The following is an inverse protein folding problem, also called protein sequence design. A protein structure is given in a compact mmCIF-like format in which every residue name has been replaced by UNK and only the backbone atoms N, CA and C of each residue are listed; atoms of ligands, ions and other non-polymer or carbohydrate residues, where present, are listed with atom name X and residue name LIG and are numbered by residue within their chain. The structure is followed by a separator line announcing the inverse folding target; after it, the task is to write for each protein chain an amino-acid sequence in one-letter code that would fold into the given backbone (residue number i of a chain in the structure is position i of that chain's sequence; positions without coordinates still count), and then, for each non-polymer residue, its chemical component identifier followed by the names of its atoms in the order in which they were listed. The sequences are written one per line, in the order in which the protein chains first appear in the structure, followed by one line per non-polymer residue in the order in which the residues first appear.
data_IF_853873977412
#
_entry.id   IF_853873977412
#
_cell.length_a   1.000
_cell.length_b   1.000
_cell.length_c   1.000
_cell.angle_alpha   90.00
_cell.angle_beta   90.00
_cell.angle_gamma   90.00
#
_symmetry.space_group_name_H-M   'P 1'
#
loop_
_entity.id
_entity.type
_entity.pdbx_description
1 polymer ?
#
# COMPACT_ATOMS: atom_id res chain seq x y z
N UNK A 1 14.64 -14.07 -5.58
CA UNK A 1 14.47 -13.82 -3.83
C UNK A 1 13.88 -12.36 -4.05
N UNK A 2 14.34 -11.07 -4.44
CA UNK A 2 13.54 -9.71 -4.48
C UNK A 2 12.30 -9.80 -4.03
N UNK A 3 11.30 -10.60 -5.01
CA UNK A 3 9.71 -10.68 -4.73
C UNK A 3 9.22 -10.44 -3.18
N UNK A 4 10.34 -11.82 -2.29
CA UNK A 4 10.03 -12.30 -0.88
C UNK A 4 10.47 -11.10 -0.11
N UNK A 5 11.89 -10.23 -0.47
CA UNK A 5 12.34 -9.15 -0.27
C UNK A 5 11.10 -7.84 -0.37
N UNK A 6 10.88 -7.54 -1.57
CA UNK A 6 9.90 -6.83 -1.38
C UNK A 6 8.62 -6.82 -0.77
N UNK A 7 7.55 -8.77 -0.74
CA UNK A 7 6.57 -8.67 -0.08
C UNK A 7 6.12 -8.44 1.32
N UNK A 8 7.61 -8.60 1.72
CA UNK A 8 8.00 -8.37 3.56
C UNK A 8 7.77 -6.95 3.83
N UNK A 9 8.82 -5.93 3.07
CA UNK A 9 8.57 -4.64 3.58
C UNK A 9 7.55 -4.68 3.06
N UNK A 10 6.41 -4.38 2.06
CA UNK A 10 5.31 -3.84 2.11
C UNK A 10 3.77 -4.42 2.64
N UNK A 11 4.24 -5.74 3.22
CA UNK A 11 3.60 -6.43 4.66
C UNK A 11 3.77 -5.83 5.79
N UNK A 12 4.78 -5.02 6.09
CA UNK A 12 5.67 -4.44 7.27
C UNK A 12 5.36 -3.05 6.82
N UNK A 13 5.27 -2.46 6.06
CA UNK A 13 4.62 -1.02 6.23
C UNK A 13 3.31 -0.82 6.34
N UNK A 14 2.36 -1.67 5.64
CA UNK A 14 1.07 -2.23 5.86
C UNK A 14 0.85 -2.02 7.03
N UNK A 15 1.10 -3.05 7.96
CA UNK A 15 1.13 -2.99 9.43
C UNK A 15 1.71 -2.06 10.49
N UNK A 16 2.70 -1.15 10.10
CA UNK A 16 3.52 -0.10 10.78
C UNK A 16 1.98 0.98 10.60
N UNK A 17 1.67 1.12 9.12
CA UNK A 17 0.47 2.45 8.88
C UNK A 17 -0.53 2.18 9.21
N UNK A 18 -1.08 0.79 9.74
CA UNK A 18 -2.12 0.50 10.82
C UNK A 18 -1.93 1.09 12.20
N UNK A 19 -0.68 0.82 12.91
CA UNK A 19 -0.61 0.70 13.99
C UNK A 19 0.49 2.53 14.36
N UNK A 20 0.68 2.94 13.36
CA UNK A 20 1.31 4.55 13.46
C UNK A 20 1.11 4.85 12.17
N UNK A 21 -0.36 5.37 12.29
CA UNK A 21 -1.03 6.40 11.08
C UNK A 21 -0.19 7.63 10.58
N UNK A 22 0.71 7.88 11.66
CA UNK A 22 1.46 9.35 11.30
C UNK A 22 2.60 9.01 10.45
N UNK A 23 2.87 8.03 9.86
CA UNK A 23 3.96 7.65 8.74
C UNK A 23 3.30 7.85 7.33
N UNK A 24 2.23 7.85 7.88
CA UNK A 24 1.91 8.96 6.18
C UNK A 24 2.29 10.05 5.77
N UNK A 25 2.39 10.34 5.00
CA UNK A 25 3.23 11.62 4.91
C UNK A 25 1.70 12.50 4.32
N UNK A 26 1.79 13.92 5.25
CA UNK A 26 0.94 14.52 5.09
C UNK A 26 -0.86 13.74 6.14
N UNK A 27 -0.35 13.01 6.62
CA UNK A 27 -1.36 12.62 8.05
C UNK A 27 -0.70 13.38 9.56
N UNK A 28 0.58 13.80 9.46
CA UNK A 28 1.11 14.39 10.81
C UNK A 28 1.25 15.77 10.52
N UNK A 29 1.07 16.55 9.51
CA UNK A 29 0.64 17.58 9.43
C UNK A 29 -1.10 18.49 9.13
N UNK A 30 -2.08 17.57 9.39
CA UNK A 30 -3.55 17.17 9.70
C UNK A 30 -3.82 18.09 11.16
N UNK A 31 -4.38 19.22 11.52
CA UNK A 31 -5.17 19.40 12.41
C UNK A 31 -5.83 18.05 12.94
N UNK A 32 -6.11 18.60 14.27
CA UNK A 32 -7.26 17.08 14.76
C UNK A 32 -8.21 17.23 13.85
N UNK A 33 -9.06 18.16 13.91
CA UNK A 33 -10.49 17.85 13.13
C UNK A 33 -10.46 17.24 11.68
N UNK A 34 -8.61 17.65 11.24
CA UNK A 34 -8.56 16.68 9.69
C UNK A 34 -8.22 15.71 9.97
N UNK A 35 -7.67 15.38 11.08
CA UNK A 35 -7.42 13.96 11.22
C UNK A 35 -8.56 13.18 11.56
N UNK A 36 -8.76 13.83 12.33
CA UNK A 36 -10.43 12.69 12.88
C UNK A 36 -11.33 12.67 11.14
N UNK A 37 -11.54 13.41 10.43
CA UNK A 37 -12.06 13.16 9.25
C UNK A 37 -11.36 12.17 8.46
N UNK A 38 -9.85 12.50 8.32
CA UNK A 38 -9.14 11.54 7.33
C UNK A 38 -9.24 9.94 7.76
N UNK A 39 -9.63 9.72 9.39
CA UNK A 39 -9.85 8.57 10.12
C UNK A 39 -11.46 8.14 9.49
N UNK A 40 -12.26 9.00 9.97
CA UNK A 40 -13.59 8.30 9.05
C UNK A 40 -13.64 8.65 7.75
N UNK A 41 -13.23 9.26 6.74
CA UNK A 41 -12.79 8.80 5.53
C UNK A 41 -11.98 7.12 5.66
N UNK A 42 -11.56 6.60 6.46
CA UNK A 42 -10.36 5.50 6.77
C UNK A 42 -9.19 5.68 5.53
N UNK A 43 -8.93 6.88 5.75
CA UNK A 43 -6.95 6.71 5.13
C UNK A 43 -6.12 5.88 5.66
N UNK A 44 -6.03 6.03 6.85
CA UNK A 44 -5.14 4.81 7.17
C UNK A 44 -5.07 3.17 7.00
N UNK A 45 -6.59 2.83 6.81
CA UNK A 45 -6.92 1.49 6.43
C UNK A 45 -6.70 1.64 5.20
N UNK A 46 -6.93 2.61 4.15
CA UNK A 46 -6.60 2.23 2.48
C UNK A 46 -5.08 1.75 2.78
N UNK A 47 -4.24 3.12 3.17
CA UNK A 47 -2.63 2.32 3.09
C UNK A 47 -2.48 1.38 4.08
N UNK A 48 -3.03 0.62 5.08
CA UNK A 48 -2.65 -0.61 5.45
C UNK A 48 -3.31 -1.58 4.25
N UNK A 49 -4.18 -1.05 3.75
CA UNK A 49 -4.81 -2.03 2.68
C UNK A 49 -3.88 -2.26 1.13
N UNK A 50 -3.60 -1.23 1.02
CA UNK A 50 -3.06 -1.24 -0.13
C UNK A 50 -1.91 -1.72 -0.10
N UNK A 51 -0.73 -1.45 0.81
CA UNK A 51 0.50 -1.77 1.10
C UNK A 51 0.49 -3.31 1.79
N UNK A 52 -0.68 -4.05 2.28
CA UNK A 52 -0.92 -5.27 2.74
C UNK A 52 -0.99 -6.23 1.27
N UNK A 53 -2.01 -6.10 0.49
CA UNK A 53 -2.61 -6.37 -1.36
C UNK A 53 -1.20 -6.52 -1.85
N UNK A 54 -0.52 -5.31 -2.09
CA UNK A 54 0.91 -5.22 -2.83
C UNK A 54 2.28 -6.27 -2.07
N UNK A 55 1.70 -6.58 -0.65
CA UNK A 55 2.74 -7.58 0.04
C UNK A 55 2.35 -9.07 -0.73
N UNK A 56 0.89 -9.43 -0.31
CA UNK A 56 0.29 -10.70 -0.96
C UNK A 56 0.67 -11.29 -2.03
N UNK A 57 0.20 -9.70 -3.16
CA UNK A 57 0.71 -10.52 -4.35
C UNK A 57 2.14 -10.77 -4.62
N UNK A 58 3.29 -9.97 -4.38
CA UNK A 58 4.39 -9.98 -4.12
C UNK A 58 4.54 -11.61 -3.60
N UNK A 59 4.53 -11.94 -2.70
CA UNK A 59 4.97 -13.10 -2.34
C UNK A 59 3.95 -14.27 -2.70
N UNK A 60 2.30 -14.22 -3.50
CA UNK A 60 2.30 -14.84 -4.62
C UNK A 60 3.09 -15.21 -5.67
N UNK A 61 3.51 -14.10 -6.61
CA UNK A 61 4.31 -14.23 -7.62
C UNK A 61 5.54 -15.00 -7.52
N UNK A 62 6.31 -14.83 -5.94
CA UNK A 62 7.36 -16.25 -6.12
C UNK A 62 6.79 -17.12 -6.05
N UNK A 63 6.06 -17.71 -5.68
CA UNK A 63 5.34 -18.91 -5.32
C UNK A 63 5.06 -19.88 -6.96
N UNK A 64 3.96 -18.82 -7.39
CA UNK A 64 3.86 -19.28 -8.79
C UNK A 64 5.10 -18.97 -9.93
N UNK A 65 5.94 -18.43 -9.58
CA UNK A 65 6.99 -18.54 -10.25
C UNK A 65 7.81 -20.07 -10.15
N UNK A 66 7.92 -20.40 -9.04
CA UNK A 66 8.25 -22.04 -8.52
C UNK A 66 7.41 -22.84 -9.71
N UNK A 67 6.42 -22.11 -9.43
CA UNK A 67 5.10 -23.76 -10.10
C UNK A 67 5.16 -23.55 -10.94
N UNK A 68 5.27 -22.24 -12.02
CA UNK A 68 5.60 -22.36 -13.46
C UNK A 68 7.31 -22.30 -14.05
N UNK A 69 8.04 -22.72 -13.13
CA UNK A 69 9.38 -22.92 -13.58
C UNK A 69 9.77 -21.88 -14.52
N UNK A 70 9.55 -20.67 -14.25
CA UNK A 70 9.75 -19.63 -15.00
C UNK A 70 10.34 -18.40 -13.73
N UNK A 71 11.43 -18.03 -13.70
CA UNK A 71 11.81 -16.99 -12.57
C UNK A 71 12.28 -15.99 -12.74
N UNK A 72 11.55 -15.53 -14.28
CA UNK A 72 11.25 -13.88 -14.72
C UNK A 72 10.31 -13.49 -14.62
N UNK A 73 9.07 -14.43 -14.43
CA UNK A 73 7.26 -13.93 -13.60
C UNK A 73 7.18 -13.27 -12.15
N UNK A 74 7.98 -13.79 -11.18
CA UNK A 74 8.53 -13.07 -10.21
C UNK A 74 8.95 -11.50 -9.98
N UNK A 75 9.98 -11.52 -10.67
CA UNK A 75 10.56 -10.20 -10.95
C UNK A 75 9.54 -9.26 -11.88
N UNK A 76 9.08 -9.87 -12.94
CA UNK A 76 7.93 -9.10 -13.63
C UNK A 76 6.91 -8.80 -13.22
N UNK A 77 5.94 -9.35 -12.24
CA UNK A 77 4.73 -9.18 -11.63
C UNK A 77 5.05 -8.06 -10.35
N UNK A 78 6.58 -8.58 -9.63
CA UNK A 78 7.17 -7.39 -8.45
C UNK A 78 6.66 -6.09 -9.05
N UNK A 79 7.78 -5.78 -10.44
CA UNK A 79 7.58 -4.52 -11.36
C UNK A 79 6.34 -3.92 -11.48
N UNK A 80 5.29 -4.83 -11.72
CA UNK A 80 3.86 -4.41 -12.53
C UNK A 80 3.02 -3.80 -10.76
N UNK A 81 3.19 -4.69 -9.93
CA UNK A 81 2.37 -4.48 -8.71
C UNK A 81 3.28 -3.45 -8.02
N UNK A 82 4.45 -3.14 -8.48
CA UNK A 82 5.42 -1.85 -7.60
C UNK A 82 4.32 -0.33 -8.31
N UNK A 83 4.48 -0.58 -9.66
CA UNK A 83 4.19 0.63 -10.18
C UNK A 83 2.88 1.02 -10.30
N UNK A 84 1.98 0.10 -10.46
CA UNK A 84 0.59 0.07 -10.02
C UNK A 84 0.59 0.53 -8.62
N UNK A 85 0.71 -0.06 -7.69
CA UNK A 85 0.55 0.33 -6.14
C UNK A 85 1.03 1.65 -5.74
N UNK A 86 1.77 2.26 -6.44
CA UNK A 86 2.41 4.10 -6.75
C UNK A 86 1.03 4.57 -7.41
N UNK A 87 0.28 4.30 -8.54
CA UNK A 87 -0.52 5.00 -9.03
C UNK A 87 -1.57 4.78 -8.05
N UNK A 88 -2.17 3.72 -7.26
CA UNK A 88 -3.28 3.34 -6.26
C UNK A 88 -2.84 4.68 -5.34
N UNK A 89 -1.48 4.36 -4.36
CA UNK A 89 -1.38 5.15 -3.21
C UNK A 89 -1.58 6.75 -3.55
N UNK A 90 -1.21 7.33 -4.63
CA UNK A 90 -1.16 8.67 -4.91
C UNK A 90 -2.39 9.48 -5.36
N UNK A 91 -3.57 8.59 -6.12
CA UNK A 91 -4.55 8.42 -6.79
C UNK A 91 -6.03 8.79 -5.61
N UNK A 92 -5.73 7.32 -5.26
CA UNK A 92 -6.69 6.59 -3.72
C UNK A 92 -6.40 7.77 -2.90
N UNK A 93 -5.02 7.69 -2.28
CA UNK A 93 -4.75 9.06 -1.24
C UNK A 93 -5.43 10.24 -1.29
N UNK A 94 -5.08 11.00 -2.70
CA UNK A 94 -5.35 12.18 -3.29
C UNK A 94 -7.19 12.17 -2.76
N UNK A 95 -7.96 10.83 -3.63
CA UNK A 95 -9.24 11.47 -3.83
C UNK A 95 -9.97 11.02 -2.28
N UNK A 96 -9.65 10.18 -1.14
CA UNK A 96 -9.78 10.01 0.39
C UNK A 96 -9.68 11.92 1.20
N UNK A 97 -8.49 11.93 0.20
CA UNK A 97 -8.08 13.83 0.85
C UNK A 97 -9.27 14.80 -0.41
N UNK A 98 -9.45 14.25 -1.11
CA UNK A 98 -10.33 15.43 -1.49
C UNK A 98 -11.86 15.49 -1.46
N UNK A 99 -12.31 14.25 -1.15
CA UNK A 99 -13.89 13.84 -0.41
C UNK A 99 -14.15 14.53 0.88
N UNK A 100 -12.60 15.50 1.70
CA UNK A 100 -12.71 16.57 2.10
C UNK A 100 -13.12 17.62 2.50
N UNK A 101 -13.28 18.41 1.05
CA UNK A 101 -13.73 19.43 0.36
C UNK A 101 -14.98 19.43 -0.01
N UNK A 102 -15.93 18.33 -0.39
CA UNK A 102 -17.15 18.24 -1.19
C UNK A 102 -18.81 17.83 0.04
N UNK A 103 -17.95 18.08 1.40
CA UNK A 103 -19.14 17.98 2.73
C UNK A 103 -18.98 19.03 3.57
#
# INVERSE_FOLDING_TARGET
MGSIISGVIFLTVGLIIRVYPNILAGYNSLSQKERENAEMNRLPFYGFLLFTVMGVISLLSYVLSIWLENPKLSSGITLIVTLTGLIFAVVGGNLLISNRFTK
#
